data_IF_632204146565
#
_entry.id   IF_632204146565
#
_cell.length_a   1.000
_cell.length_b   1.000
_cell.length_c   1.000
_cell.angle_alpha   90.00
_cell.angle_beta   90.00
_cell.angle_gamma   90.00
#
_symmetry.space_group_name_H-M   'P 1'
#
loop_
_entity.id
_entity.type
_entity.pdbx_description
1 polymer ?
#
# COMPACT_ATOMS: atom_id res chain seq x y z
N UNK A 1 6.57 -36.08 -0.99
CA UNK A 1 6.65 -35.19 0.60
C UNK A 1 5.57 -34.45 0.48
N UNK A 2 4.83 -33.68 2.11
CA UNK A 2 4.51 -33.00 2.74
C UNK A 2 5.46 -31.43 2.33
N UNK A 3 4.89 -30.71 0.78
CA UNK A 3 5.07 -29.35 1.38
C UNK A 3 5.24 -28.34 2.68
N UNK A 4 6.64 -28.28 3.36
CA UNK A 4 6.33 -27.39 4.21
C UNK A 4 5.44 -25.66 4.15
N UNK A 5 4.37 -25.82 4.82
CA UNK A 5 3.46 -24.33 4.30
C UNK A 5 4.75 -23.24 4.42
N UNK A 6 4.34 -22.34 3.54
CA UNK A 6 5.30 -21.15 3.40
C UNK A 6 4.80 -20.22 4.94
N UNK A 7 5.98 -20.01 4.65
CA UNK A 7 6.32 -18.73 5.92
C UNK A 7 6.74 -17.69 6.02
N UNK A 8 5.53 -16.87 6.51
CA UNK A 8 5.68 -15.82 6.21
C UNK A 8 6.24 -14.61 7.13
N UNK A 9 6.84 -13.86 6.91
CA UNK A 9 7.39 -12.29 7.87
C UNK A 9 6.16 -11.92 9.22
N UNK A 10 6.34 -12.26 10.12
CA UNK A 10 5.30 -11.40 11.07
C UNK A 10 6.16 -10.47 12.23
N UNK A 11 5.93 -9.16 12.31
CA UNK A 11 6.05 -8.46 13.51
C UNK A 11 5.30 -8.65 14.77
N UNK A 12 5.89 -8.08 15.86
CA UNK A 12 5.16 -8.11 16.89
C UNK A 12 5.49 -6.63 17.60
N UNK A 13 5.80 -5.94 17.18
CA UNK A 13 6.37 -4.51 17.52
C UNK A 13 6.13 -3.43 16.58
N UNK A 14 6.05 -2.14 16.54
CA UNK A 14 5.66 -0.80 15.39
C UNK A 14 7.23 -1.05 15.22
N UNK A 15 8.29 -1.22 15.95
CA UNK A 15 9.62 -0.91 15.65
C UNK A 15 9.93 -2.12 14.38
N UNK A 16 9.61 -3.35 14.64
CA UNK A 16 10.06 -4.73 13.99
C UNK A 16 8.95 -4.36 12.60
N UNK A 17 7.81 -3.73 12.65
CA UNK A 17 6.87 -3.42 11.67
C UNK A 17 7.81 -2.38 10.65
N UNK A 18 8.59 -1.31 10.84
CA UNK A 18 9.10 0.09 10.31
C UNK A 18 10.01 -1.18 9.92
N UNK A 19 11.25 -1.95 10.43
CA UNK A 19 11.96 -2.36 9.60
C UNK A 19 11.56 -3.57 8.93
N UNK A 20 10.67 -4.32 8.59
CA UNK A 20 10.01 -4.96 7.34
C UNK A 20 9.90 -3.96 6.19
N UNK A 21 9.57 -3.23 6.17
CA UNK A 21 9.95 -1.81 4.91
C UNK A 21 8.67 -2.94 3.53
N UNK A 22 7.87 -3.14 4.30
CA UNK A 22 7.16 -4.48 3.30
C UNK A 22 5.94 -3.49 2.28
N UNK A 23 5.72 -2.01 2.90
CA UNK A 23 4.69 -0.47 2.47
C UNK A 23 5.84 -0.04 1.53
N UNK A 24 5.17 1.07 0.29
CA UNK A 24 5.78 1.90 0.10
C UNK A 24 5.98 3.30 0.96
N UNK A 25 6.83 3.94 0.62
CA UNK A 25 7.35 4.82 1.68
C UNK A 25 7.77 4.53 3.17
N UNK A 26 7.19 5.63 3.75
CA UNK A 26 7.60 5.19 5.63
C UNK A 26 6.11 4.58 5.87
N UNK A 27 5.27 4.45 5.34
CA UNK A 27 3.49 4.05 5.96
C UNK A 27 3.81 2.20 6.61
N UNK A 28 2.70 2.30 7.68
CA UNK A 28 3.02 1.33 8.30
C UNK A 28 1.32 0.11 8.24
N UNK A 29 1.66 -1.26 8.14
CA UNK A 29 0.47 -1.99 8.22
C UNK A 29 0.57 -2.34 9.79
N UNK A 30 -0.94 -2.80 10.38
CA UNK A 30 -0.81 -3.29 11.66
C UNK A 30 0.83 -4.86 11.86
N UNK A 31 1.21 -4.98 12.70
CA UNK A 31 2.65 -5.27 12.76
C UNK A 31 2.14 -7.22 12.91
N UNK A 32 1.07 -7.31 12.91
CA UNK A 32 0.69 -9.11 12.16
C UNK A 32 0.33 -9.00 10.96
N UNK A 33 0.42 -8.10 10.02
CA UNK A 33 -0.27 -8.00 8.60
C UNK A 33 1.09 -8.50 7.85
N UNK A 34 0.47 -10.17 6.95
CA UNK A 34 1.33 -11.45 6.33
C UNK A 34 1.97 -10.26 5.34
N UNK A 35 3.18 -10.41 5.14
CA UNK A 35 4.22 -9.61 3.65
C UNK A 35 5.00 -10.56 3.00
N UNK A 36 3.96 -11.53 2.15
CA UNK A 36 4.25 -12.38 0.95
C UNK A 36 5.76 -11.80 0.49
N UNK A 37 6.71 -12.10 0.29
CA UNK A 37 7.93 -11.61 -0.61
C UNK A 37 8.85 -13.08 -0.90
N UNK A 38 9.31 -13.03 -1.82
CA UNK A 38 11.04 -13.54 -1.66
C UNK A 38 11.84 -13.40 -1.66
N UNK A 39 12.69 -14.03 -0.47
CA UNK A 39 14.06 -13.56 -0.35
C UNK A 39 15.31 -14.22 -0.37
N UNK A 40 16.17 -13.73 -0.58
CA UNK A 40 17.90 -14.67 -0.35
C UNK A 40 18.83 -13.73 0.15
N UNK A 41 19.48 -14.16 0.98
CA UNK A 41 20.67 -13.59 1.56
C UNK A 41 22.06 -13.50 0.47
N UNK A 42 22.56 -12.56 0.28
CA UNK A 42 24.02 -12.44 -0.47
C UNK A 42 25.16 -12.15 0.00
N UNK A 43 25.77 -12.38 0.90
CA UNK A 43 26.89 -12.09 1.69
C UNK A 43 26.42 -11.23 2.81
N UNK A 44 26.69 -9.89 3.20
CA UNK A 44 26.26 -9.22 4.26
C UNK A 44 24.78 -8.55 3.71
N UNK A 45 24.22 -8.79 2.21
CA UNK A 45 22.61 -8.29 1.96
C UNK A 45 21.79 -9.31 1.99
N UNK A 46 20.48 -8.93 2.37
CA UNK A 46 19.12 -9.78 2.22
C UNK A 46 18.88 -8.90 1.03
N UNK A 47 17.98 -10.21 -0.07
CA UNK A 47 17.70 -9.19 -1.35
C UNK A 47 16.22 -9.72 -0.88
N UNK A 48 15.08 -8.76 -1.35
CA UNK A 48 13.69 -9.35 -1.45
C UNK A 48 12.90 -8.69 -2.29
N UNK A 49 12.16 -9.77 -2.91
CA UNK A 49 11.40 -8.93 -4.10
C UNK A 49 9.47 -9.46 -3.60
N UNK A 50 8.78 -8.50 -3.90
CA UNK A 50 7.37 -8.14 -3.66
C UNK A 50 6.88 -7.74 -4.69
N UNK A 51 5.41 -8.53 -4.98
CA UNK A 51 4.92 -8.16 -6.21
C UNK A 51 3.64 -8.53 -6.12
N UNK A 52 2.85 -7.72 -7.19
CA UNK A 52 1.37 -8.44 -7.30
C UNK A 52 1.15 -7.56 -8.81
N UNK A 53 0.27 -8.60 -9.57
CA UNK A 53 -0.19 -8.34 -10.85
C UNK A 53 -1.61 -8.64 -11.00
N UNK A 54 -2.41 -7.36 -11.56
CA UNK A 54 -3.52 -8.02 -12.11
C UNK A 54 -3.84 -7.81 -13.54
N UNK A 55 -4.61 -9.16 -14.47
CA UNK A 55 -5.12 -8.93 -15.54
C UNK A 55 -6.51 -8.63 -15.86
N UNK A 56 -6.90 -7.66 -15.76
CA UNK A 56 -8.46 -7.49 -15.64
C UNK A 56 -9.11 -7.19 -17.03
N UNK A 57 -11.10 -7.80 -17.03
CA UNK A 57 -11.33 -7.00 -17.85
C UNK A 57 -13.02 -6.15 -16.73
N UNK A 58 -12.70 -5.20 -16.55
CA UNK A 58 -13.79 -4.16 -16.27
C UNK A 58 -15.33 -3.85 -17.23
N UNK A 59 -16.32 -3.84 -17.11
CA UNK A 59 -17.42 -3.48 -18.06
C UNK A 59 -18.29 -2.58 -16.80
N UNK A 60 -17.98 -1.40 -17.07
CA UNK A 60 -19.15 -0.24 -16.43
C UNK A 60 -19.95 0.04 -17.07
N UNK A 61 -21.57 0.28 -16.50
CA UNK A 61 -22.84 -0.01 -17.12
C UNK A 61 -23.12 2.08 -16.41
N UNK A 62 -23.59 2.92 -17.09
CA UNK A 62 -24.13 3.55 -16.75
C UNK A 62 -24.77 4.58 -17.72
N UNK A 63 -25.54 6.12 -17.70
CA UNK A 63 -26.21 6.48 -18.76
C UNK A 63 -24.96 6.64 -20.20
N UNK A 64 -25.15 6.49 -21.37
CA UNK A 64 -24.65 6.86 -22.30
C UNK A 64 -24.42 8.11 -22.42
N UNK A 65 -23.40 8.68 -22.72
CA UNK A 65 -21.78 8.04 -23.25
C UNK A 65 -21.08 7.06 -21.66
N UNK A 66 -21.49 7.40 -20.74
CA UNK A 66 -20.56 6.52 -19.40
C UNK A 66 -20.25 5.07 -19.53
N UNK A 67 -21.07 4.16 -20.63
CA UNK A 67 -20.02 3.49 -20.66
C UNK A 67 -19.31 3.25 -21.16
N UNK A 68 -18.20 2.47 -20.37
CA UNK A 68 -16.73 2.05 -21.08
C UNK A 68 -16.50 0.50 -19.93
N UNK A 69 -16.13 -0.05 -20.85
CA UNK A 69 -15.38 -1.94 -21.05
C UNK A 69 -13.62 -1.47 -21.59
N UNK A 70 -12.98 -2.34 -20.67
CA UNK A 70 -11.42 -2.00 -20.88
C UNK A 70 -11.20 -3.28 -20.16
N UNK A 71 -9.99 -4.19 -20.96
CA UNK A 71 -9.15 -4.89 -20.40
C UNK A 71 -7.68 -4.08 -20.50
N UNK A 72 -7.38 -4.98 -19.22
CA UNK A 72 -5.78 -3.96 -18.87
C UNK A 72 -5.25 -4.67 -17.67
N UNK A 73 -4.20 -4.17 -17.27
CA UNK A 73 -3.30 -4.87 -16.21
C UNK A 73 -2.75 -3.76 -15.01
N UNK A 74 -3.12 -3.70 -13.76
CA UNK A 74 -2.76 -2.75 -12.47
C UNK A 74 -1.56 -3.78 -12.28
N UNK A 75 -0.26 -3.58 -12.22
CA UNK A 75 0.97 -4.38 -11.48
C UNK A 75 2.02 -3.59 -10.44
N UNK A 76 2.80 -3.75 -9.96
CA UNK A 76 4.09 -3.62 -9.43
C UNK A 76 4.74 -4.01 -8.76
N UNK A 77 6.11 -4.13 -8.71
CA UNK A 77 7.11 -4.84 -8.29
C UNK A 77 7.59 -3.93 -7.41
N UNK A 78 8.30 -4.81 -6.47
CA UNK A 78 8.95 -3.67 -5.36
C UNK A 78 10.33 -4.76 -4.82
N UNK A 79 11.78 -4.75 -5.86
CA UNK A 79 12.66 -5.54 -4.94
C UNK A 79 13.36 -3.91 -4.47
N UNK A 80 14.22 -5.03 -3.35
CA UNK A 80 14.28 -4.44 -1.70
C UNK A 80 15.58 -5.20 -1.83
N UNK A 81 16.98 -4.41 -1.29
CA UNK A 81 18.17 -4.81 -1.05
C UNK A 81 18.43 -4.32 0.70
N UNK A 82 18.55 -4.98 1.59
CA UNK A 82 19.03 -4.74 2.90
C UNK A 82 19.77 -5.20 3.50
N UNK A 83 20.69 -4.23 4.54
CA UNK A 83 21.87 -4.63 4.76
C UNK A 83 22.10 -3.91 6.53
N UNK A 84 22.76 -4.97 7.69
CA UNK A 84 22.58 -4.50 8.99
C UNK A 84 23.95 -4.19 8.80
N UNK A 85 24.26 -2.81 9.81
CA UNK A 85 25.83 -2.50 10.01
C UNK A 85 26.06 -2.65 11.40
N UNK A 86 27.29 -2.50 12.33
CA UNK A 86 27.95 -2.77 13.32
C UNK A 86 27.78 -4.02 14.13
N UNK A 87 28.33 -4.04 15.42
CA UNK A 87 28.06 -5.17 15.84
C UNK A 87 27.06 -5.74 16.53
N UNK A 88 26.25 -6.77 16.03
CA UNK A 88 24.69 -6.61 16.40
C UNK A 88 23.74 -5.58 15.99
N UNK A 89 23.60 -5.04 14.72
CA UNK A 89 22.71 -4.07 14.45
C UNK A 89 22.87 -2.78 14.81
N UNK A 90 23.72 -2.33 16.18
CA UNK A 90 23.80 -1.35 16.61
C UNK A 90 24.17 -0.13 15.58
N UNK A 91 24.94 -0.34 14.53
CA UNK A 91 25.39 0.47 13.27
C UNK A 91 23.92 1.21 12.61
N UNK A 92 22.54 0.54 13.00
CA UNK A 92 21.50 0.78 12.10
C UNK A 92 21.63 -0.47 10.86
N UNK A 93 20.12 -0.11 10.14
CA UNK A 93 20.27 -1.04 9.16
C UNK A 93 19.68 0.07 7.44
N UNK A 94 20.44 -0.23 6.51
CA UNK A 94 20.18 0.35 5.21
C UNK A 94 19.17 -0.57 4.63
N UNK A 95 18.15 0.31 4.32
CA UNK A 95 17.64 -0.84 3.23
C UNK A 95 17.68 0.04 1.72
N UNK A 96 17.58 -0.24 0.63
CA UNK A 96 17.59 -0.19 -0.63
C UNK A 96 16.37 -0.25 -1.56
N UNK A 97 15.47 0.48 -1.91
CA UNK A 97 14.39 0.12 -2.62
C UNK A 97 13.95 0.55 -3.61
N UNK A 98 13.16 -0.11 -4.30
CA UNK A 98 12.41 0.20 -5.41
C UNK A 98 11.06 -0.02 -6.05
N UNK A 99 10.20 0.00 -6.53
CA UNK A 99 9.10 -0.04 -6.49
C UNK A 99 8.81 0.78 -8.65
N UNK A 100 8.71 -0.50 -9.28
CA UNK A 100 8.35 -0.30 -10.91
C UNK A 100 6.80 -0.80 -10.96
N UNK A 101 6.43 -0.10 -12.33
CA UNK A 101 4.77 -0.78 -12.78
C UNK A 101 5.32 -0.56 -14.17
N UNK A 102 4.57 -1.81 -14.71
CA UNK A 102 4.74 -2.30 -16.04
C UNK A 102 3.21 -1.02 -16.59
N UNK A 103 2.41 -0.57 -15.85
CA UNK A 103 0.72 0.20 -16.40
C UNK A 103 0.80 0.83 -17.31
N UNK A 104 2.39 1.66 -17.77
CA UNK A 104 2.00 2.17 -19.08
C UNK A 104 2.39 1.78 -20.65
N UNK A 105 2.78 0.27 -20.26
CA UNK A 105 2.88 -0.75 -21.13
C UNK A 105 1.25 -1.39 -21.32
N UNK A 106 0.59 -1.43 -19.96
CA UNK A 106 -0.27 -2.75 -19.97
C UNK A 106 -2.02 -1.72 -19.80
N UNK A 107 -1.98 -0.41 -19.61
CA UNK A 107 -2.80 0.27 -20.33
C UNK A 107 -3.15 0.70 -20.68
N UNK A 108 -3.61 0.41 -22.27
CA UNK A 108 -3.48 0.52 -23.78
C UNK A 108 -4.06 2.38 -23.75
N UNK A 109 -4.70 2.89 -22.92
CA UNK A 109 -5.17 4.50 -23.26
C UNK A 109 -4.77 5.33 -21.76
N UNK A 110 -5.11 6.74 -21.98
CA UNK A 110 -4.75 7.63 -20.96
C UNK A 110 -4.86 7.20 -19.44
N UNK A 111 -6.01 6.16 -19.27
CA UNK A 111 -6.46 6.23 -18.18
C UNK A 111 -7.42 4.17 -18.40
N UNK A 112 -7.45 3.29 -17.48
CA UNK A 112 -8.62 2.59 -16.88
C UNK A 112 -9.90 2.94 -16.42
N UNK A 113 -10.71 2.13 -16.70
CA UNK A 113 -12.06 2.89 -16.73
C UNK A 113 -12.49 2.53 -15.34
N UNK A 114 -12.67 3.85 -14.57
CA UNK A 114 -13.10 3.54 -13.22
C UNK A 114 -14.20 5.35 -13.19
N UNK A 115 -15.77 4.45 -13.31
CA UNK A 115 -16.92 5.48 -13.23
C UNK A 115 -16.71 6.42 -11.90
N UNK A 116 -16.94 7.62 -11.40
CA UNK A 116 -16.75 8.97 -10.70
C UNK A 116 -15.11 8.66 -10.23
N UNK A 117 -14.64 8.83 -10.75
CA UNK A 117 -13.03 9.09 -10.65
C UNK A 117 -12.74 10.56 -11.48
N UNK A 118 -11.96 11.54 -10.69
CA UNK A 118 -11.44 12.80 -10.92
C UNK A 118 -10.40 13.62 -10.55
N UNK A 119 -10.17 14.21 -10.74
CA UNK A 119 -8.97 15.14 -10.02
C UNK A 119 -7.39 14.72 -10.44
N UNK A 120 -7.60 14.03 -11.71
CA UNK A 120 -6.25 13.87 -12.73
C UNK A 120 -6.22 14.27 -13.41
N UNK A 121 -5.04 14.73 -15.08
CA UNK A 121 -4.90 15.40 -15.76
C UNK A 121 -3.96 13.94 -16.71
N UNK A 122 -4.58 14.26 -18.05
CA UNK A 122 -3.76 13.72 -18.91
C UNK A 122 -3.65 14.22 -20.37
N UNK A 123 -2.22 14.78 -20.83
CA UNK A 123 -2.38 15.58 -21.80
C UNK A 123 -3.10 17.44 -21.86
N UNK A 124 -3.26 17.87 -20.51
CA UNK A 124 -3.73 18.80 -20.75
C UNK A 124 -4.97 19.07 -20.61
N UNK A 125 -5.65 18.04 -20.03
CA UNK A 125 -7.54 17.73 -19.99
C UNK A 125 -7.83 16.91 -18.51
N UNK A 126 -8.37 17.37 -18.14
CA UNK A 126 -8.99 16.41 -16.95
C UNK A 126 -9.19 14.61 -17.91
N UNK A 127 -9.22 13.68 -16.74
CA UNK A 127 -9.53 12.30 -16.67
C UNK A 127 -10.80 12.48 -15.85
N UNK A 128 -11.74 12.12 -16.80
CA UNK A 128 -12.86 12.01 -16.24
C UNK A 128 -13.71 10.18 -16.36
N UNK A 129 -14.00 9.59 -15.21
CA UNK A 129 -14.50 8.61 -15.24
C UNK A 129 -12.94 7.21 -15.52
N UNK A 130 -12.13 7.97 -14.99
CA UNK A 130 -11.09 7.28 -15.31
C UNK A 130 -9.77 6.97 -14.43
N UNK A 131 -9.00 6.29 -13.75
CA UNK A 131 -7.84 6.37 -13.43
C UNK A 131 -6.33 6.31 -14.25
N UNK A 132 -5.48 7.12 -14.04
CA UNK A 132 -4.48 6.81 -14.68
C UNK A 132 -3.29 6.05 -14.12
N UNK A 133 -2.39 5.40 -15.32
CA UNK A 133 -1.13 4.62 -14.91
C UNK A 133 -0.41 5.46 -14.27
N UNK A 134 -0.12 4.09 -13.31
CA UNK A 134 1.05 4.67 -12.60
C UNK A 134 2.78 4.99 -13.54
N UNK A 135 3.45 5.94 -13.13
CA UNK A 135 4.82 5.59 -13.75
C UNK A 135 5.52 4.36 -13.69
N UNK A 136 6.55 4.24 -14.51
CA UNK A 136 7.21 3.24 -14.27
C UNK A 136 7.95 3.01 -13.07
N UNK A 137 8.62 4.44 -12.70
CA UNK A 137 9.28 4.50 -11.39
C UNK A 137 8.21 4.75 -10.71
N UNK A 138 7.55 3.99 -9.45
CA UNK A 138 6.85 4.51 -8.68
C UNK A 138 7.41 4.54 -7.07
N UNK A 139 8.73 4.26 -6.86
CA UNK A 139 9.93 4.87 -5.61
C UNK A 139 10.95 4.60 -6.22
N UNK A 140 12.22 5.06 -6.33
CA UNK A 140 13.56 4.67 -5.69
C UNK A 140 13.47 5.43 -4.55
N UNK A 141 14.49 4.63 -3.56
CA UNK A 141 14.31 5.20 -2.31
C UNK A 141 15.66 4.64 -1.53
N UNK A 142 16.18 4.98 -0.44
CA UNK A 142 16.89 4.80 0.72
C UNK A 142 16.77 5.34 2.13
N UNK A 143 16.73 3.80 2.66
CA UNK A 143 15.67 3.98 4.46
C UNK A 143 17.26 3.74 4.88
N UNK A 144 17.19 4.38 6.24
CA UNK A 144 18.11 4.02 7.12
C UNK A 144 17.48 4.11 8.69
N UNK A 145 17.37 3.03 9.61
CA UNK A 145 17.19 2.75 10.88
C UNK A 145 17.96 2.67 11.59
N UNK A 146 18.11 3.63 12.57
CA UNK A 146 18.58 3.56 14.00
C UNK A 146 18.10 3.52 15.11
N UNK A 147 18.61 2.19 15.47
CA UNK A 147 18.13 2.10 16.76
C UNK A 147 18.90 2.74 18.08
N UNK A 148 18.53 3.61 18.65
CA UNK A 148 19.20 4.34 20.10
C UNK A 148 18.44 3.51 21.21
N UNK A 149 17.17 2.75 21.53
CA UNK A 149 17.17 1.58 22.35
C UNK A 149 16.25 0.16 21.66
N UNK A 150 15.94 -0.24 22.71
CA UNK A 150 14.47 -1.43 22.34
C UNK A 150 13.84 -0.96 21.55
N UNK A 151 13.29 0.48 22.43
CA UNK A 151 12.06 1.04 22.43
C UNK A 151 11.83 2.26 21.95
N UNK A 152 12.86 2.60 21.08
CA UNK A 152 13.39 4.30 20.26
C UNK A 152 14.20 4.05 18.95
N UNK A 153 13.35 4.10 18.06
CA UNK A 153 14.18 3.85 16.77
C UNK A 153 14.08 5.10 16.15
N UNK A 154 14.94 5.99 15.55
CA UNK A 154 15.05 6.84 14.75
C UNK A 154 15.00 6.80 13.13
N UNK A 155 14.36 7.35 11.96
CA UNK A 155 14.43 6.69 10.74
C UNK A 155 14.77 7.85 10.30
N UNK A 156 14.96 7.45 8.98
CA UNK A 156 15.48 8.44 7.70
C UNK A 156 14.95 7.69 6.02
N UNK A 157 14.50 8.46 5.89
CA UNK A 157 13.90 8.37 4.13
C UNK A 157 13.89 9.16 3.29
N UNK A 158 15.20 8.91 1.95
CA UNK A 158 15.30 9.87 1.03
C UNK A 158 15.19 9.08 -0.22
N UNK A 159 14.43 9.53 -1.12
CA UNK A 159 13.99 9.78 -2.45
C UNK A 159 14.17 10.44 -3.41
N UNK A 160 14.54 10.33 -4.52
CA UNK A 160 14.40 11.09 -6.09
C UNK A 160 12.26 11.00 -6.26
N UNK A 161 12.33 9.80 -6.24
CA UNK A 161 10.71 9.31 -5.92
C UNK A 161 10.26 8.42 -5.12
N UNK A 162 9.12 9.02 -4.90
CA UNK A 162 8.75 8.28 -3.54
C UNK A 162 7.34 8.57 -2.91
N UNK A 163 7.02 8.19 -1.44
CA UNK A 163 6.13 8.53 -0.66
C UNK A 163 6.60 9.11 0.54
N UNK A 164 5.70 10.46 0.13
CA UNK A 164 5.83 11.41 1.63
C UNK A 164 4.90 10.69 2.83
N UNK A 165 5.12 11.37 4.20
CA UNK A 165 4.89 10.97 5.47
C UNK A 165 3.26 11.80 5.46
N UNK A 166 2.29 10.84 4.69
CA UNK A 166 0.63 11.35 4.19
C UNK A 166 0.03 10.42 3.99
N UNK A 167 -0.93 10.13 4.87
CA UNK A 167 -1.74 9.07 4.74
C UNK A 167 -1.54 7.59 5.41
N UNK A 168 -2.12 6.80 5.29
CA UNK A 168 -2.20 5.54 5.48
C UNK A 168 -1.09 4.92 4.42
N UNK A 169 -1.01 3.39 4.66
CA UNK A 169 -0.19 2.90 3.43
C UNK A 169 -1.50 2.91 2.29
N UNK A 170 -0.54 3.51 1.28
CA UNK A 170 -1.05 3.29 -0.27
C UNK A 170 -2.32 2.15 -0.55
N UNK A 171 -3.21 2.13 -1.31
CA UNK A 171 -4.18 1.00 -1.71
C UNK A 171 -3.14 -0.16 -1.94
N UNK A 172 -2.17 -0.11 -2.89
CA UNK A 172 -1.62 -1.20 -3.79
C UNK A 172 -1.21 -2.12 -2.99
N UNK A 173 -0.70 -1.30 -1.35
CA UNK A 173 0.06 -2.13 -0.43
C UNK A 173 -0.62 -2.57 1.13
N UNK A 174 -1.80 -2.03 0.86
CA UNK A 174 -2.89 -1.81 2.07
C UNK A 174 -3.80 -3.36 2.17
N UNK A 175 -3.38 -4.45 3.06
CA UNK A 175 -3.63 -5.81 2.83
C UNK A 175 -5.04 -5.42 2.93
N UNK A 176 -6.20 -4.51 3.52
CA UNK A 176 -7.33 -5.06 2.88
C UNK A 176 -7.50 -4.41 1.72
N UNK A 177 -7.17 -3.89 0.87
CA UNK A 177 -7.26 -3.71 -0.23
C UNK A 177 -6.60 -4.94 -1.69
N UNK A 178 -5.73 -5.78 -1.01
CA UNK A 178 -4.92 -6.04 -1.59
C UNK A 178 -5.61 -7.49 -2.80
N UNK A 179 -6.72 -7.53 -2.90
CA UNK A 179 -7.39 -8.40 -3.83
C UNK A 179 -8.42 -7.75 -4.96
N UNK A 180 -8.00 -6.26 -4.43
CA UNK A 180 -9.01 -5.26 -5.47
C UNK A 180 -8.27 -5.02 -6.50
N UNK A 181 -8.56 -4.74 -8.20
CA UNK A 181 -7.41 -4.34 -8.82
C UNK A 181 -8.27 -3.42 -9.39
N UNK A 182 -9.41 -2.65 -8.43
CA UNK A 182 -9.51 -1.07 -9.42
C UNK A 182 -9.30 -0.40 -7.61
N UNK A 183 -8.90 1.31 -8.12
CA UNK A 183 -8.38 2.17 -6.74
C UNK A 183 -9.76 2.78 -6.36
N UNK A 184 -9.48 3.08 -5.31
CA UNK A 184 -10.58 3.42 -3.73
C UNK A 184 -10.49 4.91 -4.44
N UNK A 185 -12.27 4.85 -4.96
CA UNK A 185 -12.31 6.65 -5.27
C UNK A 185 -12.07 7.63 -4.73
N UNK A 186 -11.83 7.35 -3.60
CA UNK A 186 -11.40 8.49 -2.58
C UNK A 186 -9.59 8.80 -2.62
N UNK A 187 -9.02 7.63 -2.98
CA UNK A 187 -7.43 7.68 -2.78
C UNK A 187 -6.78 9.12 -2.88
N UNK A 188 -7.15 9.67 -3.92
CA UNK A 188 -6.52 11.26 -4.05
C UNK A 188 -6.84 12.40 -2.88
N UNK A 189 -7.97 12.06 -2.11
CA UNK A 189 -8.30 12.62 -0.87
C UNK A 189 -7.07 11.90 0.28
N UNK A 190 -7.06 10.73 0.50
CA UNK A 190 -6.69 9.84 1.17
C UNK A 190 -4.99 8.99 1.33
N UNK A 191 -4.78 8.81 0.48
CA UNK A 191 -2.83 8.16 0.13
C UNK A 191 -2.55 8.17 -1.31
N UNK A 192 -2.93 9.49 -1.89
CA UNK A 192 -2.66 9.53 -3.88
C UNK A 192 -1.58 10.19 -3.93
N UNK A 193 -0.59 10.64 -2.41
CA UNK A 193 0.78 10.96 -2.71
C UNK A 193 2.00 9.87 -2.37
N UNK A 194 1.27 8.68 -2.96
CA UNK A 194 2.34 7.19 -3.32
C UNK A 194 2.81 8.36 -4.14
N UNK A 195 3.30 8.86 -5.28
CA UNK A 195 4.25 9.10 -5.84
C UNK A 195 4.49 10.78 -5.90
N UNK A 196 5.55 11.13 -5.04
CA UNK A 196 6.17 12.60 -4.97
C UNK A 196 7.43 12.68 -5.91
N UNK A 197 7.86 13.88 -5.56
CA UNK A 197 9.20 14.12 -5.82
C UNK A 197 10.18 14.51 -4.85
N UNK A 198 11.85 13.75 -4.75
CA UNK A 198 12.54 14.96 -4.24
C UNK A 198 12.50 14.72 -2.40
N UNK A 199 11.81 13.45 -1.91
CA UNK A 199 11.28 13.34 -0.93
C UNK A 199 12.17 12.78 0.27
N UNK A 200 12.16 14.10 1.19
CA UNK A 200 12.68 13.53 2.33
C UNK A 200 12.25 13.26 4.11
N UNK A 201 12.15 12.78 4.07
CA UNK A 201 11.32 11.88 5.41
C UNK A 201 12.13 11.73 6.97
N UNK A 202 12.31 12.34 7.80
CA UNK A 202 12.61 11.94 8.85
C UNK A 202 11.84 11.24 10.33
N UNK A 203 11.80 10.23 10.73
CA UNK A 203 10.60 10.04 12.17
C UNK A 203 11.94 9.60 13.15
N UNK A 204 10.69 9.71 14.47
CA UNK A 204 11.71 8.87 15.51
C UNK A 204 10.10 8.36 16.33
N UNK A 205 9.99 6.92 16.62
CA UNK A 205 9.44 6.00 17.08
C UNK A 205 9.95 5.85 18.75
N UNK A 206 8.75 5.76 19.39
CA UNK A 206 8.61 4.94 20.88
C UNK A 206 8.51 4.54 21.38
N UNK A 207 8.49 3.14 21.67
CA UNK A 207 7.42 2.36 21.78
C UNK A 207 6.37 1.92 20.98
N UNK A 208 4.99 2.58 20.85
CA UNK A 208 3.98 2.38 20.33
C UNK A 208 3.02 3.54 19.38
N UNK A 209 4.22 4.61 19.46
CA UNK A 209 4.01 6.01 18.86
C UNK A 209 5.38 6.47 17.78
N UNK A 210 4.48 6.54 16.91
CA UNK A 210 5.95 7.88 15.51
C UNK A 210 5.46 8.87 15.29
N UNK A 211 6.15 9.34 15.22
CA UNK A 211 6.07 11.11 14.42
C UNK A 211 7.55 11.22 13.19
N UNK A 212 6.65 11.64 12.15
CA UNK A 212 7.29 12.05 11.21
C UNK A 212 7.27 12.93 10.62
N UNK A 213 8.19 13.99 9.46
CA UNK A 213 8.16 15.07 9.36
C UNK A 213 8.91 14.79 7.69
N UNK A 214 8.07 15.43 6.28
CA UNK A 214 8.64 15.09 5.22
C UNK A 214 8.46 16.49 4.76
N UNK A 215 9.45 16.51 4.00
CA UNK A 215 9.54 17.96 2.72
C UNK A 215 9.94 17.24 1.24
N UNK A 216 8.95 17.49 0.08
CA UNK A 216 9.07 16.61 -1.13
C UNK A 216 8.37 17.93 -2.22
N UNK A 217 8.63 17.50 -2.95
CA UNK A 217 8.11 18.56 -4.19
C UNK A 217 6.66 17.88 -4.62
N UNK A 218 5.68 18.94 -4.23
CA UNK A 218 4.07 18.52 -4.34
C UNK A 218 3.09 18.23 -5.56
N UNK A 219 4.26 18.56 -6.88
CA UNK A 219 3.49 18.47 -8.22
C UNK A 219 3.49 17.28 -8.46
N UNK A 220 2.25 16.66 -9.54
CA UNK A 220 1.97 15.52 -10.07
C UNK A 220 2.72 15.08 -11.25
N UNK A 221 3.40 13.83 -11.29
CA UNK A 221 3.80 13.20 -12.74
C UNK A 221 2.89 13.69 -13.87
N UNK A 222 3.92 13.68 -14.44
CA UNK A 222 3.29 14.13 -16.19
C UNK A 222 2.90 12.45 -16.87
N UNK A 223 3.11 12.92 -18.11
CA UNK A 223 2.82 11.59 -19.07
C UNK A 223 4.10 11.04 -19.39
N UNK A 224 5.40 11.35 -19.33
CA UNK A 224 6.54 10.81 -18.93
C UNK A 224 6.81 9.61 -18.62
N UNK A 225 5.22 8.96 -18.37
CA UNK A 225 5.11 7.31 -17.50
C UNK A 225 6.54 6.26 -17.57
N UNK A 226 7.73 6.50 -18.44
CA UNK A 226 8.95 5.32 -18.62
C UNK A 226 9.87 6.25 -18.24
N UNK A 227 10.22 7.78 -18.12
CA UNK A 227 11.10 8.30 -17.40
C UNK A 227 11.20 8.75 -16.12
N UNK A 228 12.84 8.48 -15.82
CA UNK A 228 12.74 9.07 -14.41
C UNK A 228 13.17 10.60 -14.57
N UNK A 229 12.03 11.22 -14.21
CA UNK A 229 11.70 12.52 -13.83
C UNK A 229 11.81 12.49 -12.18
N UNK A 230 13.01 12.95 -11.31
CA UNK A 230 12.69 13.10 -9.79
C UNK A 230 11.87 14.72 -9.89
N UNK A 231 11.72 15.82 -10.53
CA UNK A 231 11.79 16.57 -10.31
C UNK A 231 10.93 17.67 -12.00
N UNK A 232 9.88 17.46 -12.77
CA UNK A 232 9.60 17.30 -13.67
C UNK A 232 9.37 18.87 -13.70
N UNK A 233 8.79 19.30 -13.26
CA UNK A 233 9.19 21.17 -12.94
C UNK A 233 9.84 21.88 -12.59
N UNK A 234 11.48 21.11 -12.51
CA UNK A 234 12.41 21.81 -11.89
C UNK A 234 12.53 22.76 -10.71
N UNK A 235 11.49 22.13 -9.60
CA UNK A 235 11.59 22.72 -8.45
C UNK A 235 12.07 21.48 -7.51
N UNK A 236 12.99 22.24 -6.54
CA UNK A 236 13.36 21.06 -5.21
C UNK A 236 12.21 20.41 -4.25
N UNK A 237 12.48 20.99 -3.18
CA UNK A 237 11.35 21.10 -2.16
C UNK A 237 10.16 22.19 -1.98
N UNK A 238 8.90 21.99 -2.07
CA UNK A 238 8.40 22.92 -2.05
C UNK A 238 6.64 22.71 -1.50
N UNK A 239 6.72 21.21 -0.62
CA UNK A 239 5.55 20.88 -0.30
C UNK A 239 5.81 20.08 1.34
N UNK A 240 5.01 19.91 2.12
CA UNK A 240 5.94 19.36 3.63
C UNK A 240 4.55 18.58 3.77
N UNK A 241 4.88 17.96 5.06
CA UNK A 241 3.84 17.08 5.82
C UNK A 241 4.43 16.65 7.39
N UNK A 242 3.27 16.59 8.12
CA UNK A 242 3.49 15.47 9.41
C UNK A 242 2.45 14.49 9.58
N UNK A 243 2.96 13.46 9.93
CA UNK A 243 2.18 12.04 10.38
C UNK A 243 2.73 11.28 11.54
N UNK A 244 1.35 11.59 12.56
CA UNK A 244 1.49 10.83 13.76
C UNK A 244 0.81 9.17 13.72
N UNK A 245 2.06 8.31 13.72
CA UNK A 245 1.02 7.03 13.98
C UNK A 245 1.19 6.50 15.39
N UNK A 246 0.04 5.95 15.71
CA UNK A 246 -0.06 4.58 16.88
C UNK A 246 -0.36 3.35 16.49
N UNK A 247 0.45 2.32 17.39
CA UNK A 247 0.32 0.84 17.09
C UNK A 247 -0.47 0.27 18.49
N UNK A 248 -1.12 0.28 19.42
CA UNK A 248 -1.50 0.23 20.60
C UNK A 248 -1.35 -1.27 20.83
N UNK A 249 -1.59 -2.19 20.14
CA UNK A 249 -1.59 -3.76 19.77
C UNK A 249 -0.81 -4.25 18.80
N UNK A 250 -0.13 -4.99 18.86
CA UNK A 250 0.37 -5.46 16.97
C UNK A 250 -0.80 -5.83 15.62
N UNK A 251 -2.05 -5.98 15.90
CA UNK A 251 -2.63 -6.20 15.43
C UNK A 251 -3.69 -4.86 15.42
N UNK A 252 -3.35 -3.63 15.54
CA UNK A 252 -4.09 -2.20 15.17
C UNK A 252 -2.87 -1.24 15.22
N UNK A 253 -3.41 -0.32 14.39
CA UNK A 253 -2.67 1.27 13.72
C UNK A 253 -3.76 2.01 13.35
N UNK A 254 -3.34 2.92 14.02
CA UNK A 254 -3.43 4.25 13.62
C UNK A 254 -3.12 5.69 12.89
N UNK A 255 -3.54 6.15 11.99
CA UNK A 255 -2.51 7.43 11.93
C UNK A 255 -3.50 8.58 12.29
N UNK A 256 -3.05 9.73 11.66
CA UNK A 256 -3.36 10.89 11.87
C UNK A 256 -2.27 11.76 10.80
N UNK A 257 -2.46 12.41 9.56
CA UNK A 257 -1.64 12.89 9.07
C UNK A 257 -2.37 14.90 8.28
N UNK A 258 -1.46 15.55 8.40
CA UNK A 258 -1.70 16.64 7.54
C UNK A 258 -0.23 17.36 7.01
N UNK A 259 -0.76 17.68 5.69
CA UNK A 259 0.40 17.93 4.62
C UNK A 259 -0.28 19.66 4.03
N UNK A 260 0.81 20.57 3.45
CA UNK A 260 0.65 21.24 2.31
C UNK A 260 1.25 20.89 1.52
N UNK A 261 0.62 20.84 0.23
CA UNK A 261 0.82 20.67 -1.10
C UNK A 261 0.90 22.03 -2.37
N UNK A 262 2.14 22.36 -2.62
CA UNK A 262 2.44 23.62 -3.52
C UNK A 262 1.83 22.90 -5.09
N UNK A 263 0.64 23.34 -5.44
CA UNK A 263 0.30 23.31 -7.05
C UNK A 263 0.54 21.71 -7.17
N UNK A 264 -0.23 20.75 -6.67
CA UNK A 264 -0.28 19.21 -6.80
C UNK A 264 -1.16 19.45 -8.15
N UNK A 265 -1.96 19.56 -8.94
CA UNK A 265 -2.48 19.65 -10.07
C UNK A 265 -2.34 19.96 -11.17
N UNK A 266 -1.65 19.58 -12.43
CA UNK A 266 -1.29 20.54 -13.50
C UNK A 266 -2.09 21.71 -14.09
N UNK A 267 -3.47 21.00 -14.08
CA UNK A 267 -4.57 22.10 -14.69
C UNK A 267 -4.93 23.52 -13.83
N UNK A 268 -4.57 23.25 -12.58
CA UNK A 268 -4.51 24.43 -11.35
C UNK A 268 -3.15 24.76 -11.23
N UNK A 269 -1.97 25.47 -11.85
CA UNK A 269 -0.81 25.72 -11.65
C UNK A 269 -1.30 27.26 -10.67
N UNK A 270 -0.69 26.91 -9.39
CA UNK A 270 -0.51 27.93 -8.40
C UNK A 270 -1.58 27.93 -7.61
N UNK A 271 -2.23 26.47 -7.86
CA UNK A 271 -3.72 26.41 -6.66
C UNK A 271 -2.59 25.44 -5.32
N UNK A 272 -2.76 25.91 -4.14
CA UNK A 272 -1.96 24.90 -3.10
C UNK A 272 -3.54 24.33 -2.49
N UNK A 273 -2.95 23.49 -2.16
CA UNK A 273 -3.75 22.19 -1.44
C UNK A 273 -3.44 22.22 0.14
N UNK A 274 -4.28 21.97 1.19
CA UNK A 274 -4.46 21.55 2.23
C UNK A 274 -4.92 20.08 1.98
N UNK A 275 -4.10 18.86 2.77
CA UNK A 275 -4.34 17.58 2.88
C UNK A 275 -4.09 16.94 4.45
N UNK A 276 -5.32 16.30 4.75
CA UNK A 276 -5.52 15.76 5.67
C UNK A 276 -6.48 14.44 6.12
N UNK A 277 -5.87 13.45 6.85
CA UNK A 277 -6.29 11.91 6.64
C UNK A 277 -6.35 11.67 7.79
N UNK A 278 -7.02 10.16 7.83
CA UNK A 278 -7.22 9.44 9.58
C UNK A 278 -7.28 8.19 9.13
N UNK A 279 -6.74 7.78 9.72
CA UNK A 279 -7.07 6.00 9.34
C UNK A 279 -7.07 5.13 10.60
N UNK A 280 -7.55 3.75 10.37
CA UNK A 280 -7.59 2.93 11.45
C UNK A 280 -7.11 1.49 10.60
N UNK A 281 -6.36 0.71 10.70
CA UNK A 281 -6.30 -0.65 10.02
C UNK A 281 -6.09 -1.31 11.63
N UNK A 282 -6.60 -2.67 11.40
CA UNK A 282 -6.63 -3.67 12.18
C UNK A 282 -6.40 -4.94 11.30
N UNK A 283 -5.75 -6.20 11.50
CA UNK A 283 -5.23 -7.10 11.54
C UNK A 283 -5.34 -8.12 11.91
N UNK A 284 -6.31 -9.26 12.20
CA UNK A 284 -5.86 -10.41 12.86
C UNK A 284 -6.03 -11.69 11.84
N UNK A 285 -5.41 -12.88 12.84
CA UNK A 285 -4.60 -13.92 12.37
C UNK A 285 -5.58 -14.91 13.40
N UNK A 286 -6.43 -15.51 13.11
CA UNK A 286 -6.88 -16.67 13.69
C UNK A 286 -6.09 -18.11 13.73
N UNK A 287 -5.26 -18.42 14.14
CA UNK A 287 -4.43 -19.54 14.77
C UNK A 287 -5.31 -20.91 14.63
N UNK A 288 -5.49 -21.37 13.72
CA UNK A 288 -6.01 -22.92 14.30
C UNK A 288 -5.16 -23.42 14.79
N UNK A 289 -5.58 -23.89 16.32
CA UNK A 289 -4.69 -24.73 17.01
C UNK A 289 -4.57 -25.66 16.48
N UNK A 290 -3.09 -25.56 16.29
CA UNK A 290 -2.27 -26.49 15.15
C UNK A 290 -2.07 -27.28 16.46
N UNK A 291 -2.84 -28.76 15.83
CA UNK A 291 -2.73 -30.25 16.56
C UNK A 291 -1.50 -30.26 17.40
N UNK A 292 -0.95 -30.08 18.68
CA UNK A 292 -0.26 -30.04 19.18
C UNK A 292 0.89 -31.11 18.32
N UNK A 293 2.04 -30.18 18.31
CA UNK A 293 3.47 -31.06 17.70
C UNK A 293 2.84 -32.97 18.46
N UNK A 294 3.11 -33.37 18.16
CA UNK A 294 3.16 -34.84 18.06
C UNK A 294 4.11 -35.34 19.06
N UNK A 295 3.46 -35.20 20.68
CA UNK A 295 4.15 -35.40 21.41
C UNK A 295 5.80 -36.42 20.75
N UNK A 296 7.37 -35.83 20.81
CA UNK A 296 8.37 -36.30 20.88
C UNK A 296 7.80 -37.87 21.04
N UNK A 297 8.07 -38.77 20.35
CA UNK A 297 7.90 -39.88 19.66
C UNK A 297 9.58 -40.28 21.19
N UNK A 298 8.85 -40.30 22.32
CA UNK A 298 10.02 -41.12 23.12
C UNK A 298 10.33 -42.38 22.79
N UNK A 299 11.08 -42.45 22.36
CA UNK A 299 11.79 -43.78 21.59
C UNK A 299 12.71 -44.47 23.80
N UNK A 300 11.34 -45.95 23.70
CA UNK A 300 11.32 -46.74 25.24
C UNK A 300 12.98 -47.21 24.86
N UNK A 301 13.94 -46.89 25.28
CA UNK A 301 15.53 -47.27 25.54
C UNK A 301 16.71 -46.70 25.28
N UNK A 302 16.60 -45.53 25.07
CA UNK A 302 18.39 -45.35 25.44
C UNK A 302 18.33 -44.14 26.70
N UNK A 303 19.17 -45.24 27.30
CA UNK A 303 19.86 -44.62 28.76
C UNK A 303 20.47 -43.56 28.38
N UNK A 304 20.84 -41.99 28.54
CA UNK A 304 21.85 -41.10 28.25
C UNK A 304 23.09 -41.43 29.20
N UNK A 305 23.56 -42.53 29.98
CA UNK A 305 23.98 -42.74 30.38
C UNK A 305 25.66 -43.76 30.49
N UNK A 306 25.09 -43.92 28.97
CA UNK A 306 26.52 -45.13 27.88
C UNK A 306 27.19 -44.38 26.77
N UNK A 307 27.58 -43.45 26.96
CA UNK A 307 28.49 -42.59 26.09
C UNK A 307 30.00 -42.09 26.78
N UNK A 308 30.97 -42.83 26.40
CA UNK A 308 32.20 -42.47 27.07
C UNK A 308 33.06 -41.47 26.41
N UNK A 309 33.19 -40.00 27.25
CA UNK A 309 34.23 -39.39 26.59
C UNK A 309 33.79 -37.64 25.64
N UNK A 310 32.99 -37.36 26.23
CA UNK A 310 32.66 -35.98 25.85
C UNK A 310 33.13 -34.85 27.45
N UNK A 311 34.13 -34.90 27.55
CA UNK A 311 34.77 -33.65 28.36
C UNK A 311 33.88 -32.31 28.07
N UNK A 312 33.38 -31.91 29.01
CA UNK A 312 32.54 -30.60 30.08
C UNK A 312 33.25 -29.84 30.03
N UNK A 313 34.37 -29.32 29.77
CA UNK A 313 35.01 -28.46 30.79
C UNK A 313 35.64 -26.89 29.75
N UNK A 314 35.07 -26.83 29.27
CA UNK A 314 35.46 -25.20 28.22
C UNK A 314 34.75 -23.95 28.31
N UNK A 315 34.28 -23.54 29.45
CA UNK A 315 33.63 -22.03 29.23
C UNK A 315 34.41 -21.40 28.88
N UNK A 316 34.09 -21.05 27.51
CA UNK A 316 34.99 -19.63 26.94
C UNK A 316 33.60 -18.87 26.85
N UNK A 317 32.94 -18.35 28.13
CA UNK A 317 32.09 -16.73 27.48
C UNK A 317 32.44 -16.19 26.48
N UNK A 318 32.01 -16.74 25.39
CA UNK A 318 31.57 -15.63 23.94
C UNK A 318 30.47 -14.86 24.57
N UNK A 319 30.48 -13.43 24.51
CA UNK A 319 29.59 -12.34 24.81
C UNK A 319 28.91 -12.60 23.53
N UNK A 320 27.51 -13.05 24.07
CA UNK A 320 25.98 -13.09 23.11
C UNK A 320 26.48 -11.94 22.78
N UNK A 321 26.29 -12.14 21.29
CA UNK A 321 26.18 -11.04 20.35
C UNK A 321 24.44 -10.87 20.29
N UNK A 322 23.92 -9.69 20.22
CA UNK A 322 22.65 -9.52 20.44
C UNK A 322 22.13 -9.26 18.91
N UNK A 323 22.26 -10.17 17.94
CA UNK A 323 21.80 -10.37 16.89
C UNK A 323 20.09 -9.39 16.97
N UNK A 324 19.34 -8.58 16.07
CA UNK A 324 18.42 -7.87 16.11
C UNK A 324 17.50 -9.39 16.69
N UNK A 325 16.35 -9.44 17.38
CA UNK A 325 15.59 -10.76 17.29
C UNK A 325 15.09 -10.98 16.37
N UNK A 326 15.06 -12.13 15.97
CA UNK A 326 14.97 -12.68 14.26
C UNK A 326 13.55 -12.79 14.29
N UNK A 327 13.13 -11.95 13.28
CA UNK A 327 11.87 -11.99 12.33
C UNK A 327 11.31 -13.43 12.33
N UNK A 328 10.40 -14.00 13.65
CA UNK A 328 9.66 -14.92 13.27
C UNK A 328 9.24 -15.37 12.28
N UNK A 329 9.24 -16.54 11.83
CA UNK A 329 8.87 -17.22 10.19
C UNK A 329 7.65 -17.86 11.31
N UNK A 330 6.43 -17.46 10.76
CA UNK A 330 5.41 -18.60 11.36
C UNK A 330 4.61 -18.79 10.35
N UNK A 331 3.87 -19.93 10.42
CA UNK A 331 3.11 -20.79 9.34
C UNK A 331 1.95 -19.61 8.84
N UNK A 332 1.62 -19.84 7.22
CA UNK A 332 0.82 -18.98 6.92
C UNK A 332 -0.40 -19.74 7.26
N UNK A 333 -1.61 -18.47 7.90
CA UNK A 333 -3.13 -18.16 8.73
C UNK A 333 -3.53 -19.00 7.77
N UNK A 334 -4.50 -20.19 8.37
CA UNK A 334 -5.18 -20.10 7.79
C UNK A 334 -7.05 -19.49 7.22
N UNK A 335 -7.06 -18.59 8.29
CA UNK A 335 -7.51 -17.62 8.29
C UNK A 335 -6.76 -16.09 8.77
N UNK A 336 -7.70 -15.08 8.29
CA UNK A 336 -7.12 -13.79 8.75
C UNK A 336 -7.97 -12.64 8.37
N UNK A 337 -8.32 -11.78 8.99
CA UNK A 337 -9.06 -10.73 8.91
C UNK A 337 -8.27 -9.10 8.62
N UNK A 338 -8.78 -8.99 7.55
CA UNK A 338 -7.98 -7.12 7.88
C UNK A 338 -8.82 -6.40 7.53
N UNK A 339 -8.39 -4.96 8.22
CA UNK A 339 -10.09 -4.28 8.24
C UNK A 339 -9.14 -2.55 8.21
N UNK A 340 -9.56 -1.75 7.20
CA UNK A 340 -9.83 -0.43 7.54
C UNK A 340 -10.58 0.68 7.16
N UNK A 341 -10.56 1.68 8.39
CA UNK A 341 -11.50 2.68 8.29
C UNK A 341 -10.50 3.95 7.79
N UNK A 342 -10.82 4.57 7.31
CA UNK A 342 -10.25 5.83 6.13
C UNK A 342 -11.18 6.97 6.06
N UNK A 343 -10.59 8.13 6.60
CA UNK A 343 -10.64 9.32 6.07
C UNK A 343 -10.18 9.95 5.66
N UNK A 344 -10.61 11.05 4.44
CA UNK A 344 -9.46 12.13 3.77
C UNK A 344 -10.12 13.13 3.11
N UNK A 345 -9.44 14.25 3.30
CA UNK A 345 -10.29 15.64 2.56
C UNK A 345 -8.65 16.01 2.24
N UNK A 346 -9.18 16.77 0.97
CA UNK A 346 -8.51 17.71 -0.06
C UNK A 346 -9.27 18.95 0.44
N UNK A 347 -8.34 20.32 0.78
CA UNK A 347 -9.02 21.59 0.45
C UNK A 347 -8.06 22.45 0.02
N UNK A 348 -8.85 22.47 -1.18
CA UNK A 348 -8.34 24.21 -2.16
C UNK A 348 -7.52 25.15 -0.72
N UNK A 349 -6.69 25.70 -1.22
CA UNK A 349 -6.31 26.50 -0.19
C UNK A 349 -6.75 28.54 -0.86
N UNK A 350 -7.21 28.14 -3.01
CA UNK A 350 -7.81 29.42 -3.40
C UNK A 350 -9.04 29.72 -2.96
N UNK A 351 -9.68 29.05 -3.24
CA UNK A 351 -10.88 28.95 -3.12
C UNK A 351 -11.73 28.55 -1.81
N UNK A 352 -11.14 27.59 -1.18
CA UNK A 352 -11.33 27.00 0.38
C UNK A 352 -12.77 25.56 0.10
N UNK A 353 -12.73 25.56 -1.38
CA UNK A 353 -13.46 23.96 -1.53
C UNK A 353 -12.52 22.85 -0.76
N UNK A 354 -13.66 21.66 -0.59
CA UNK A 354 -13.10 20.93 0.32
C UNK A 354 -13.80 19.91 -0.35
N UNK A 355 -13.54 18.51 -0.26
CA UNK A 355 -13.71 16.97 -0.86
C UNK A 355 -13.05 16.47 0.25
N UNK A 356 -14.23 15.61 0.65
CA UNK A 356 -14.18 14.45 1.67
C UNK A 356 -14.51 13.39 0.84
N UNK A 357 -13.46 12.43 1.73
CA UNK A 357 -13.60 10.89 1.46
C UNK A 357 -13.23 10.06 2.44
N UNK A 358 -14.54 9.18 2.82
CA UNK A 358 -14.65 7.90 3.52
C UNK A 358 -14.72 6.82 2.97
N UNK A 359 -13.61 6.07 3.44
CA UNK A 359 -14.37 4.12 3.35
C UNK A 359 -13.71 3.26 4.62
N UNK A 360 -14.92 2.54 3.71
CA UNK A 360 -13.96 1.49 5.16
C UNK A 360 -13.96 -0.02 3.97
N UNK A 361 -12.82 -0.80 4.43
CA UNK A 361 -12.54 -1.72 3.65
C UNK A 361 -12.57 -3.09 4.44
N UNK A 362 -12.95 -4.67 4.42
CA UNK A 362 -12.73 -5.45 4.56
C UNK A 362 -11.69 -6.71 3.85
N UNK A 363 -11.12 -7.23 4.37
CA UNK A 363 -10.71 -8.47 3.51
C UNK A 363 -10.91 -9.94 4.43
N UNK A 364 -11.45 -10.49 4.54
CA UNK A 364 -11.28 -12.05 5.14
C UNK A 364 -10.66 -13.27 4.13
N UNK A 365 -9.57 -13.80 4.88
CA UNK A 365 -8.86 -14.72 3.87
C UNK A 365 -9.62 -16.12 4.75
N UNK A 366 -10.04 -17.37 4.17
CA UNK A 366 -10.35 -17.99 4.92
C UNK A 366 -9.87 -19.70 3.85
N UNK A 367 -10.07 -20.59 4.70
CA UNK A 367 -9.73 -21.76 3.94
C UNK A 367 -8.09 -21.65 3.77
N UNK A 368 -7.22 -21.09 3.97
CA UNK A 368 -5.55 -20.54 3.23
C UNK A 368 -5.61 -19.94 1.68
N UNK A 369 -6.72 -20.36 1.05
CA UNK A 369 -6.90 -20.15 -0.02
C UNK A 369 -7.68 -18.81 -0.60
N UNK A 370 -9.46 -18.93 -0.02
CA UNK A 370 -10.23 -18.06 -0.46
C UNK A 370 -9.82 -16.64 0.25
N UNK A 371 -9.85 -15.74 -0.64
CA UNK A 371 -10.40 -14.57 -0.50
C UNK A 371 -12.02 -13.96 -0.49
N UNK A 372 -12.18 -13.31 0.00
CA UNK A 372 -13.70 -12.35 -0.20
C UNK A 372 -13.46 -10.76 0.44
N UNK A 373 -13.82 -9.88 0.02
CA UNK A 373 -13.23 -9.04 0.38
C UNK A 373 -15.12 -7.76 0.35
N UNK A 374 -15.22 -6.13 0.93
CA UNK A 374 -15.86 -5.30 0.47
C UNK A 374 -15.08 -3.98 0.96
N UNK A 375 -15.81 -3.28 -0.07
CA UNK A 375 -15.39 -2.03 0.24
C UNK A 375 -16.44 -0.82 -0.15
N UNK A 376 -16.58 -0.04 1.27
CA UNK A 376 -17.35 0.55 1.09
C UNK A 376 -16.94 2.28 1.36
N UNK A 377 -17.69 3.11 0.06
CA UNK A 377 -16.78 4.27 0.13
C UNK A 377 -18.25 5.95 -0.38
N UNK A 378 -17.21 6.39 0.03
CA UNK A 378 -17.98 7.93 0.11
C UNK A 378 -17.29 8.82 -0.06
N UNK A 379 -17.43 9.63 -1.61
CA UNK A 379 -16.15 10.58 -2.02
C UNK A 379 -16.73 11.69 -2.61
N UNK A 380 -16.75 12.89 -1.94
CA UNK A 380 -17.01 14.07 -2.71
C UNK A 380 -16.42 14.08 -4.08
N UNK A 381 -17.41 14.36 -4.74
CA UNK A 381 -17.17 14.60 -6.13
C UNK A 381 -17.84 16.13 -6.77
N UNK A 382 -16.78 16.56 -7.76
CA UNK A 382 -16.98 18.29 -8.12
C UNK A 382 -17.75 17.82 -9.38
N UNK A 383 -18.02 18.70 -9.95
CA UNK A 383 -19.20 19.70 -11.34
C UNK A 383 -17.92 18.93 -12.51
N UNK A 384 -16.79 18.73 -12.42
CA UNK A 384 -15.80 18.13 -13.13
C UNK A 384 -16.66 16.94 -13.87
N UNK A 385 -16.94 16.24 -13.52
CA UNK A 385 -17.37 15.07 -13.48
C UNK A 385 -18.71 14.99 -14.61
N UNK A 386 -19.30 16.50 -14.96
CA UNK A 386 -20.37 16.58 -15.73
C UNK A 386 -19.35 16.88 -17.42
N UNK A 387 -17.93 16.95 -17.32
CA UNK A 387 -17.55 17.36 -18.27
C UNK A 387 -17.70 16.03 -19.65
N UNK A 388 -17.38 16.14 -20.54
CA UNK A 388 -17.28 15.65 -21.32
C UNK A 388 -15.73 14.55 -21.41
N UNK A 389 -15.54 13.66 -21.18
CA UNK A 389 -13.94 12.93 -21.17
C UNK A 389 -13.43 13.53 -22.52
N UNK A 390 -11.90 14.06 -21.91
CA UNK A 390 -11.21 14.03 -22.74
C UNK A 390 -10.81 16.09 -23.88
N UNK A 391 -12.28 16.78 -23.33
CA UNK A 391 -12.48 17.66 -23.50
C UNK A 391 -11.67 18.98 -22.39
N UNK A 392 -11.11 20.23 -22.93
CA UNK A 392 -10.22 20.98 -22.10
C UNK A 392 -11.38 21.32 -21.17
N UNK A 393 -10.64 21.92 -19.79
CA UNK A 393 -11.53 22.57 -18.72
C UNK A 393 -12.19 24.25 -19.61
N UNK A 394 -13.38 24.54 -19.68
CA UNK A 394 -14.12 25.37 -19.69
C UNK A 394 -13.67 26.57 -19.13
N UNK A 395 -13.24 27.99 -19.78
CA UNK A 395 -12.94 29.26 -19.25
C UNK A 395 -13.21 29.49 -17.51
N UNK A 396 -12.15 29.64 -17.17
CA UNK A 396 -12.97 29.81 -15.26
C UNK A 396 -13.40 28.87 -14.62
N UNK A 397 -13.71 27.74 -15.49
CA UNK A 397 -14.05 26.49 -14.82
C UNK A 397 -13.59 26.10 -12.91
N UNK A 398 -15.10 26.14 -12.13
CA UNK A 398 -14.61 26.06 -10.71
C UNK A 398 -15.33 24.89 -10.43
N UNK A 399 -14.50 23.91 -9.47
CA UNK A 399 -15.26 22.38 -9.27
C UNK A 399 -16.00 22.97 -7.90
N UNK A 400 -17.08 23.47 -8.69
CA UNK A 400 -18.22 23.38 -6.99
C UNK A 400 -19.77 23.74 -8.76
N UNK A 401 -20.58 22.95 -7.68
CA UNK A 401 -20.79 22.13 -6.59
C UNK A 401 -20.29 20.89 -5.88
N UNK A 402 -20.37 20.45 -5.23
CA UNK A 402 -19.78 19.24 -4.40
C UNK A 402 -20.86 18.09 -4.46
N UNK A 403 -20.72 17.13 -4.76
CA UNK A 403 -21.92 15.99 -4.31
C UNK A 403 -21.20 15.09 -3.82
N UNK A 404 -21.87 13.64 -3.29
CA UNK A 404 -20.93 12.81 -2.50
C UNK A 404 -21.73 11.37 -3.42
N UNK A 405 -20.76 10.59 -3.87
CA UNK A 405 -20.90 9.27 -4.52
C UNK A 405 -20.59 8.14 -3.36
N UNK A 406 -21.70 7.00 -3.54
CA UNK A 406 -21.38 6.07 -2.53
C UNK A 406 -21.35 5.04 -3.68
N UNK A 407 -20.13 4.15 -3.29
CA UNK A 407 -19.83 2.83 -4.25
C UNK A 407 -19.57 1.59 -2.71
N UNK A 408 -20.20 0.64 -3.15
CA UNK A 408 -19.90 -0.36 -2.72
C UNK A 408 -19.96 -1.54 -3.43
N UNK A 409 -18.62 -1.95 -3.11
CA UNK A 409 -18.17 -2.98 -3.81
C UNK A 409 -17.86 -4.56 -2.82
N UNK A 410 -18.41 -5.71 -3.61
CA UNK A 410 -18.06 -7.22 -3.02
C UNK A 410 -17.31 -7.71 -4.17
N UNK A 411 -16.40 -8.49 -3.84
CA UNK A 411 -15.48 -9.60 -4.76
C UNK A 411 -15.16 -10.78 -4.07
N UNK A 412 -14.34 -11.39 -4.92
CA UNK A 412 -14.06 -12.62 -4.26
C UNK A 412 -12.74 -13.88 -5.29
N UNK A 413 -12.16 -14.01 -4.70
CA UNK A 413 -10.65 -14.66 -5.33
C UNK A 413 -10.40 -16.03 -4.93
N UNK A 414 -9.89 -16.56 -5.16
CA UNK A 414 -8.91 -18.16 -4.98
C UNK A 414 -7.95 -18.61 -5.83
N UNK A 415 -6.98 -18.57 -4.73
CA UNK A 415 -5.74 -18.54 -4.73
C UNK A 415 -5.17 -20.32 -5.29
N UNK A 416 -4.25 -20.25 -6.55
CA UNK A 416 -4.14 -21.49 -7.17
C UNK A 416 -2.70 -21.30 -7.36
N UNK A 417 -1.99 -22.75 -6.54
CA UNK A 417 -0.50 -22.89 -6.49
C UNK A 417 0.28 -23.28 -7.87
N UNK A 418 0.81 -21.92 -8.64
CA UNK A 418 1.52 -21.97 -9.84
C UNK A 418 3.18 -22.10 -9.31
N UNK A 419 3.71 -23.55 -9.53
CA UNK A 419 5.02 -24.15 -9.12
C UNK A 419 5.60 -23.65 -8.01
N UNK A 420 6.75 -23.28 -7.20
CA UNK A 420 6.94 -23.34 -6.00
C UNK A 420 6.68 -21.52 -5.61
N UNK A 421 6.42 -20.66 -6.60
CA UNK A 421 6.67 -19.02 -6.16
C UNK A 421 5.59 -18.23 -6.15
N UNK A 422 4.71 -18.80 -7.17
CA UNK A 422 3.80 -17.99 -7.56
C UNK A 422 2.31 -18.84 -7.16
N UNK A 423 1.29 -17.50 -6.89
CA UNK A 423 0.31 -17.83 -6.91
C UNK A 423 -0.91 -16.92 -7.95
N UNK A 424 -1.48 -18.03 -8.80
CA UNK A 424 -2.56 -17.69 -9.79
C UNK A 424 -3.73 -17.71 -8.72
N UNK A 425 -4.44 -16.52 -8.76
CA UNK A 425 -6.48 -16.41 -8.70
C UNK A 425 -6.98 -15.84 -9.28
N UNK A 426 -7.94 -16.64 -10.02
CA UNK A 426 -9.33 -16.03 -10.70
C UNK A 426 -9.98 -15.60 -9.66
N UNK A 427 -10.36 -14.26 -10.30
CA UNK A 427 -11.47 -13.30 -9.23
C UNK A 427 -12.36 -12.61 -9.73
N UNK A 428 -13.11 -12.35 -9.33
CA UNK A 428 -14.16 -11.28 -9.81
C UNK A 428 -14.97 -10.28 -8.77
N UNK A 429 -15.35 -9.02 -9.13
CA UNK A 429 -16.19 -8.15 -8.32
C UNK A 429 -17.13 -7.56 -8.91
N UNK A 430 -17.75 -6.89 -7.99
CA UNK A 430 -19.10 -6.40 -8.33
C UNK A 430 -19.19 -4.81 -7.42
N UNK A 431 -19.47 -3.85 -8.22
CA UNK A 431 -19.58 -2.33 -7.61
C UNK A 431 -20.87 -1.79 -7.91
N UNK A 432 -21.83 -0.91 -7.42
CA UNK A 432 -22.88 -0.50 -7.04
C UNK A 432 -22.68 0.37 -6.28
N UNK A 433 -23.08 1.93 -7.57
CA UNK A 433 -22.76 3.05 -7.04
C UNK A 433 -24.32 3.83 -6.66
N UNK A 434 -24.43 5.03 -5.69
CA UNK A 434 -25.27 5.79 -5.56
C UNK A 434 -24.92 7.29 -6.02
N UNK A 435 -25.34 7.55 -7.21
CA UNK A 435 -25.51 8.95 -7.85
C UNK A 435 -26.14 9.81 -7.02
N UNK A 436 -25.18 11.09 -6.53
CA UNK A 436 -25.92 12.34 -6.04
C UNK A 436 -26.46 12.89 -6.85
N UNK A 437 -27.51 13.23 -6.59
CA UNK A 437 -28.63 14.30 -7.65
C UNK A 437 -28.40 15.29 -8.71
N UNK A 438 -26.84 16.01 -8.26
CA UNK A 438 -25.96 16.60 -9.49
C UNK A 438 -26.00 15.96 -10.63
N UNK A 439 -25.67 14.45 -10.35
CA UNK A 439 -24.49 13.81 -10.90
C UNK A 439 -25.68 12.53 -12.04
N UNK A 440 -26.65 12.97 -11.36
CA UNK A 440 -28.23 11.72 -12.05
C UNK A 440 -28.30 11.83 -13.20
N UNK A 441 -28.38 13.07 -14.02
CA UNK A 441 -28.87 13.07 -15.26
C UNK A 441 -27.64 12.73 -16.47
N UNK A 442 -26.56 12.49 -16.18
CA UNK A 442 -25.29 11.97 -16.42
C UNK A 442 -25.50 10.50 -16.08
N UNK A 443 -25.38 9.95 -15.31
CA UNK A 443 -25.23 8.82 -14.78
C UNK A 443 -26.44 7.79 -14.29
N UNK A 444 -27.32 8.46 -14.18
CA UNK A 444 -28.21 7.33 -14.24
C UNK A 444 -28.44 6.94 -12.32
N UNK A 445 -29.37 6.48 -12.05
CA UNK A 445 -29.24 6.47 -10.04
C UNK A 445 -28.57 5.75 -9.85
N UNK A 446 -28.19 4.38 -10.51
CA UNK A 446 -27.51 3.22 -9.57
C UNK A 446 -26.56 2.76 -10.90
N UNK A 447 -25.61 3.19 -11.14
CA UNK A 447 -24.48 2.86 -12.19
C UNK A 447 -23.60 1.32 -11.65
N UNK A 448 -23.33 0.86 -12.20
CA UNK A 448 -22.31 -0.49 -11.40
C UNK A 448 -21.03 -0.74 -12.79
N UNK A 449 -20.39 -1.32 -12.07
CA UNK A 449 -18.82 -2.37 -12.53
C UNK A 449 -18.67 -3.39 -12.43
N UNK A 450 -18.42 -3.57 -13.43
CA UNK A 450 -18.52 -5.67 -12.91
C UNK A 450 -16.86 -5.85 -13.51
N UNK A 451 -16.16 -6.65 -12.58
CA UNK A 451 -14.44 -6.97 -12.72
C UNK A 451 -14.36 -8.00 -12.52
N UNK A 452 -13.73 -8.87 -14.05
CA UNK A 452 -13.35 -10.09 -14.02
C UNK A 452 -11.76 -10.03 -13.86
N UNK A 453 -11.11 -11.01 -12.84
CA UNK A 453 -9.40 -11.15 -13.49
C UNK A 453 -8.73 -12.26 -12.90
N UNK A 454 -7.19 -11.96 -13.48
CA UNK A 454 -7.07 -12.82 -12.55
C UNK A 454 -5.59 -12.29 -11.87
N UNK A 455 -5.08 -12.66 -11.07
CA UNK A 455 -3.96 -12.35 -10.01
C UNK A 455 -3.17 -13.06 -9.86
N UNK A 456 -1.53 -12.45 -10.07
CA UNK A 456 -0.62 -13.14 -9.80
C UNK A 456 0.83 -12.37 -8.47
N UNK A 457 0.63 -13.35 -7.90
CA UNK A 457 1.60 -13.04 -6.13
C UNK A 457 2.37 -13.81 -5.93
N UNK A 458 3.67 -13.31 -5.83
CA UNK A 458 4.58 -14.39 -4.67
C UNK A 458 4.35 -14.80 -3.74
N UNK A 459 4.58 -15.95 -3.45
CA UNK A 459 4.59 -17.02 -2.53
C UNK A 459 5.63 -17.17 -1.69
#
# INVERSE_FOLDING_TARGET
MPQSPPMVMSAQTLIQAIQQHGTSGTSIEPATTPIPMLMTDRGAWRLMLHANVFIANTQQQANSPRNRDAFFSTNWFMPMAERNFGANGRGGELTLRTMFSLEPATIGDRNYPELFQQGETAYGNPIVDGQHPHDFFMEVAALYDLPLSPHTLLSFYGAPIGDPAIGPTAYPHRQSASEDPIAALGHHQQDSTHIAFNVLTGGLTYRIARIEFSGFHGGEPDEHRWAFQPSPNGHAIDSYSTRLTISPSPDLTGQYSIAHITSPEALYPGENQQRQTASIMYHHTVHSKAAAPASTLSMPGMNMNDMPGMDMNSTKQGSAAHSPPPMHMVPDPRTDLATTFLWGRARSLTDNSKENSYLAEALLRFASTNYIWTRIENAGRSNELLLTPGTPLPPNFIETPIGHVAAYTLGYDHDLPFGRHILIAPGAQLTIYRTPELLRPTYGNTPTAETIFIRFRLR
#
